data_IF_659269474801
#
_entry.id   IF_659269474801
#
_cell.length_a   1.000
_cell.length_b   1.000
_cell.length_c   1.000
_cell.angle_alpha   90.00
_cell.angle_beta   90.00
_cell.angle_gamma   90.00
#
_symmetry.space_group_name_H-M   'P 1'
#
loop_
_entity.id
_entity.type
_entity.pdbx_description
1 polymer ?
#
# COMPACT_ATOMS: atom_id res chain seq x y z
N UNK A 1 -6.52 -3.87 28.96
CA UNK A 1 -5.44 -4.51 29.09
C UNK A 1 -4.24 -3.97 27.76
N UNK A 2 -3.53 -2.98 27.97
CA UNK A 2 -2.70 -2.56 26.84
C UNK A 2 -1.72 -3.48 26.83
N UNK A 3 -1.30 -4.41 25.77
CA UNK A 3 -1.05 -5.81 25.85
C UNK A 3 0.56 -5.02 24.99
N UNK A 4 0.83 -4.12 25.03
CA UNK A 4 2.25 -3.22 24.51
C UNK A 4 2.52 -3.60 23.34
N UNK A 5 1.65 -4.32 22.26
CA UNK A 5 1.52 -4.91 21.19
C UNK A 5 1.33 -4.03 20.12
N UNK A 6 2.21 -3.60 19.13
CA UNK A 6 1.95 -2.55 17.89
C UNK A 6 0.85 -3.22 17.27
N UNK A 7 0.98 -2.27 16.24
CA UNK A 7 -0.34 -2.47 15.33
C UNK A 7 0.49 -3.33 14.68
N UNK A 8 1.51 -4.18 14.02
CA UNK A 8 2.07 -4.99 13.20
C UNK A 8 1.68 -6.31 13.95
N UNK A 9 2.29 -6.30 15.16
CA UNK A 9 2.21 -7.38 16.37
C UNK A 9 0.80 -7.63 16.32
N UNK A 10 -0.12 -6.98 16.38
CA UNK A 10 -1.91 -7.05 16.43
C UNK A 10 -2.23 -7.52 14.95
N UNK A 11 -2.09 -7.21 14.15
CA UNK A 11 -2.20 -7.73 13.03
C UNK A 11 -1.52 -9.27 12.27
N UNK A 12 -0.07 -9.67 13.03
CA UNK A 12 0.12 -11.02 12.43
C UNK A 12 -0.71 -11.83 13.38
N UNK A 13 -0.82 -11.21 15.09
CA UNK A 13 -1.68 -12.62 15.99
C UNK A 13 -2.90 -12.33 15.78
N UNK A 14 -3.57 -11.31 15.41
CA UNK A 14 -4.76 -10.99 15.70
C UNK A 14 -5.34 -10.78 14.09
N UNK A 15 -5.29 -11.64 12.66
CA UNK A 15 -5.48 -10.83 11.58
C UNK A 15 -7.23 -12.03 11.40
N UNK A 16 -8.03 -10.66 10.98
CA UNK A 16 -7.51 -9.31 10.64
C UNK A 16 -8.06 -8.19 11.28
N UNK A 17 -8.05 -8.24 12.22
CA UNK A 17 -7.79 -7.20 13.79
C UNK A 17 -6.49 -6.52 13.87
N UNK A 18 -6.39 -4.88 13.72
CA UNK A 18 -4.98 -4.43 13.91
C UNK A 18 -5.12 -3.05 15.18
N UNK A 19 -4.15 -2.96 15.91
CA UNK A 19 -4.19 -1.80 16.73
C UNK A 19 -4.33 -0.47 15.78
N UNK A 20 -5.52 0.09 16.16
CA UNK A 20 -5.62 1.48 15.61
C UNK A 20 -5.86 2.90 17.09
N UNK A 21 -4.76 3.30 17.09
CA UNK A 21 -4.61 4.30 18.77
C UNK A 21 -4.02 5.31 18.16
N UNK A 22 -4.25 6.46 19.26
CA UNK A 22 -3.56 7.86 18.65
C UNK A 22 -1.75 8.22 18.91
N UNK A 23 -1.54 6.81 19.18
CA UNK A 23 0.34 6.28 18.50
C UNK A 23 0.61 5.96 17.24
N UNK A 24 -0.35 5.42 17.09
CA UNK A 24 -0.16 5.03 15.32
C UNK A 24 -0.47 6.17 14.24
N UNK A 25 0.50 6.24 13.23
CA UNK A 25 0.81 6.98 12.52
C UNK A 25 -0.14 6.68 10.86
N UNK A 26 -0.65 7.92 10.38
CA UNK A 26 -1.54 7.43 9.38
C UNK A 26 -1.31 7.86 7.97
N UNK A 27 -0.89 7.41 6.52
CA UNK A 27 -0.60 8.30 5.72
C UNK A 27 -1.50 7.78 4.53
N UNK A 28 -1.93 8.75 3.99
CA UNK A 28 -2.47 8.61 2.49
C UNK A 28 -1.61 8.69 1.46
N UNK A 29 -1.64 7.57 0.34
CA UNK A 29 -1.07 7.31 -0.19
C UNK A 29 -1.57 7.46 -2.12
N UNK A 30 -1.62 8.42 -2.60
CA UNK A 30 -1.90 8.38 -4.02
C UNK A 30 -1.46 7.11 -4.73
N UNK A 31 -2.02 6.29 -5.59
CA UNK A 31 -1.63 5.03 -6.52
C UNK A 31 -2.68 5.50 -7.53
N UNK A 32 -1.96 5.41 -9.18
CA UNK A 32 -2.41 5.24 -10.29
C UNK A 32 -3.21 3.92 -10.74
N UNK A 33 -4.69 4.21 -11.45
CA UNK A 33 -5.51 2.88 -11.40
C UNK A 33 -4.86 1.28 -11.98
N UNK A 34 -3.73 1.89 -13.20
CA UNK A 34 -2.93 0.90 -13.64
C UNK A 34 -1.77 -0.30 -12.14
N UNK A 35 -1.53 0.92 -11.12
CA UNK A 35 -0.72 0.29 -10.52
C UNK A 35 -1.48 -0.19 -9.03
N UNK A 36 -2.41 0.53 -8.90
CA UNK A 36 -4.08 -0.28 -8.00
C UNK A 36 -4.43 -1.67 -8.60
N UNK A 37 -4.28 -1.76 -9.41
CA UNK A 37 -5.08 -3.50 -10.47
C UNK A 37 -3.50 -4.31 -9.94
N UNK A 38 -2.90 -4.46 -10.44
CA UNK A 38 -1.36 -5.09 -10.16
C UNK A 38 -1.18 -5.42 -8.70
N UNK A 39 -1.34 -4.00 -8.09
CA UNK A 39 -1.10 -4.41 -6.79
C UNK A 39 -2.06 -4.79 -5.80
N UNK A 40 -3.60 -4.56 -6.45
CA UNK A 40 -4.64 -5.04 -5.91
C UNK A 40 -5.26 -5.73 -6.30
N UNK A 41 -5.10 -7.27 -7.19
CA UNK A 41 -5.71 -8.00 -8.14
C UNK A 41 -7.12 -8.06 -7.71
N UNK A 42 -7.63 -8.04 -6.20
CA UNK A 42 -9.14 -8.60 -5.67
C UNK A 42 -10.33 -7.54 -6.23
N UNK A 43 -9.78 -6.45 -6.31
CA UNK A 43 -10.69 -5.31 -6.47
C UNK A 43 -11.02 -5.15 -8.03
N UNK A 44 -10.01 -5.68 -9.04
CA UNK A 44 -10.39 -5.89 -10.30
C UNK A 44 -11.30 -6.89 -10.78
N UNK A 45 -11.26 -7.92 -10.00
CA UNK A 45 -11.97 -9.34 -9.81
C UNK A 45 -13.76 -9.28 -9.93
N UNK A 46 -13.63 -8.25 -8.89
CA UNK A 46 -15.46 -7.86 -8.98
C UNK A 46 -15.66 -6.88 -10.02
N UNK A 47 -15.71 -6.92 -10.70
CA UNK A 47 -16.18 -6.20 -12.35
C UNK A 47 -16.16 -6.75 -13.66
N UNK A 48 -15.80 -8.00 -13.40
CA UNK A 48 -15.18 -8.46 -14.98
C UNK A 48 -15.80 -10.01 -14.91
N UNK A 49 -16.69 -10.82 -15.65
CA UNK A 49 -16.50 -12.00 -16.06
C UNK A 49 -15.94 -12.59 -15.44
N UNK A 50 -16.01 -13.91 -14.78
CA UNK A 50 -15.01 -15.20 -14.60
C UNK A 50 -14.18 -15.71 -16.03
N UNK A 51 -15.00 -15.62 -17.16
CA UNK A 51 -14.08 -16.01 -18.36
C UNK A 51 -13.42 -15.44 -19.22
N UNK A 52 -12.58 -14.33 -19.18
CA UNK A 52 -12.48 -13.59 -19.91
C UNK A 52 -10.50 -12.76 -19.83
N UNK A 53 -10.21 -13.87 -18.30
CA UNK A 53 -8.21 -12.96 -17.90
C UNK A 53 -7.89 -14.79 -18.71
N UNK A 54 -7.17 -14.35 -19.54
CA UNK A 54 -6.03 -15.29 -19.83
C UNK A 54 -5.43 -16.26 -18.39
N UNK A 55 -5.37 -17.16 -18.40
CA UNK A 55 -4.89 -18.36 -16.94
C UNK A 55 -3.20 -17.75 -16.66
N UNK A 56 -2.91 -17.26 -18.02
CA UNK A 56 -0.89 -17.12 -17.87
C UNK A 56 -0.72 -15.70 -16.97
N UNK A 57 -1.62 -14.80 -16.54
CA UNK A 57 -1.27 -13.49 -15.98
C UNK A 57 -1.15 -13.34 -14.15
N UNK A 58 -1.70 -14.58 -13.48
CA UNK A 58 -1.91 -15.01 -12.23
C UNK A 58 -0.44 -15.02 -11.48
N UNK A 59 0.43 -13.95 -11.74
CA UNK A 59 1.78 -14.28 -10.48
C UNK A 59 1.07 -14.03 -9.02
N UNK A 60 1.92 -15.29 -8.38
CA UNK A 60 1.30 -15.09 -7.71
C UNK A 60 1.64 -14.56 -6.15
N UNK A 61 2.59 -13.16 -6.75
CA UNK A 61 3.03 -12.77 -5.80
C UNK A 61 1.82 -11.08 -6.23
N UNK A 62 0.94 -11.18 -6.71
CA UNK A 62 -0.13 -10.29 -6.62
C UNK A 62 -1.31 -10.60 -4.97
N UNK A 63 -1.32 -12.08 -5.11
CA UNK A 63 -2.11 -12.73 -4.34
C UNK A 63 -1.86 -12.59 -2.93
N UNK A 64 -0.74 -12.30 -2.33
CA UNK A 64 0.09 -12.73 -1.47
C UNK A 64 -0.73 -11.08 -0.54
N UNK A 65 -0.51 -11.30 0.85
CA UNK A 65 -0.53 -9.80 1.96
C UNK A 65 0.29 -9.50 1.82
N UNK A 66 1.60 -9.97 1.52
CA UNK A 66 2.91 -9.57 1.97
C UNK A 66 2.81 -8.82 0.49
N UNK A 67 3.21 -6.87 0.46
CA UNK A 67 3.21 -6.49 -0.36
C UNK A 67 4.14 -5.57 -0.37
N UNK A 68 4.97 -5.00 -1.77
CA UNK A 68 5.79 -3.82 -1.80
C UNK A 68 5.19 -2.59 -2.65
N UNK A 69 5.42 -1.66 -1.79
CA UNK A 69 5.47 -0.39 -2.91
C UNK A 69 6.32 0.65 -3.31
N UNK A 70 7.03 0.96 -4.18
CA UNK A 70 8.12 1.46 -4.65
C UNK A 70 7.76 3.35 -4.85
N UNK A 71 8.06 4.22 -4.49
CA UNK A 71 8.05 5.78 -5.20
C UNK A 71 9.19 6.54 -4.71
N UNK A 72 9.48 7.53 -5.20
CA UNK A 72 10.08 8.68 -5.36
C UNK A 72 10.24 9.79 -4.33
N UNK A 73 9.02 9.58 -3.15
CA UNK A 73 8.75 10.19 -2.28
C UNK A 73 9.68 10.47 -1.26
N UNK A 74 9.83 11.64 -0.61
CA UNK A 74 10.92 12.38 0.41
C UNK A 74 10.52 12.09 1.80
N UNK A 75 9.14 11.59 2.21
CA UNK A 75 9.19 11.30 3.31
C UNK A 75 9.63 10.38 4.16
N UNK A 76 9.96 10.90 5.13
CA UNK A 76 10.97 10.20 6.17
C UNK A 76 9.91 9.65 7.70
N UNK A 77 8.81 10.14 7.61
CA UNK A 77 8.36 9.85 8.99
C UNK A 77 7.22 8.56 8.91
N UNK A 78 7.56 7.60 8.09
CA UNK A 78 6.70 6.88 7.74
C UNK A 78 7.66 5.45 8.37
N UNK A 79 7.15 4.47 9.15
CA UNK A 79 8.56 3.91 10.34
C UNK A 79 6.89 2.68 10.35
N UNK A 80 7.82 1.53 10.81
CA UNK A 80 7.37 0.27 10.91
C UNK A 80 5.81 -0.04 12.11
N UNK A 81 4.88 -0.56 11.76
CA UNK A 81 3.80 -0.52 12.83
C UNK A 81 2.46 0.54 12.17
N UNK A 82 2.77 1.83 11.54
CA UNK A 82 1.95 2.59 10.58
C UNK A 82 1.11 2.01 10.12
N UNK A 83 -0.05 2.93 9.64
CA UNK A 83 -1.17 2.71 8.72
C UNK A 83 -1.27 3.50 7.44
N UNK A 84 -1.01 2.90 6.17
CA UNK A 84 -1.45 3.53 4.79
C UNK A 84 -2.64 3.45 4.73
N UNK A 85 -2.82 4.35 3.91
CA UNK A 85 -4.05 4.07 2.91
C UNK A 85 -4.20 4.43 1.47
N UNK A 86 -4.34 3.68 0.59
CA UNK A 86 -4.29 3.38 -1.06
C UNK A 86 -5.13 4.54 -1.62
N UNK A 87 -4.93 5.94 -2.03
CA UNK A 87 -6.17 6.68 -2.19
C UNK A 87 -5.69 6.15 -4.08
N UNK A 88 -6.97 5.70 -4.87
CA UNK A 88 -6.96 5.70 -5.86
C UNK A 88 -7.29 6.49 -6.76
N UNK A 89 -6.56 7.28 -7.30
CA UNK A 89 -6.46 8.78 -7.98
C UNK A 89 -7.16 8.62 -9.18
N UNK A 90 -7.02 9.58 -10.13
CA UNK A 90 -7.78 9.78 -11.49
C UNK A 90 -9.21 9.13 -11.98
N UNK A 91 -9.38 8.13 -11.48
CA UNK A 91 -11.00 7.14 -11.93
C UNK A 91 -11.64 7.49 -10.85
N UNK A 92 -11.32 6.82 -9.65
CA UNK A 92 -12.83 6.51 -8.50
C UNK A 92 -12.05 7.30 -7.66
N UNK A 93 -10.95 8.07 -7.21
CA UNK A 93 -10.82 9.19 -6.06
C UNK A 93 -11.43 8.55 -4.98
N UNK A 94 -10.75 7.69 -4.32
CA UNK A 94 -11.46 6.68 -3.32
C UNK A 94 -10.18 6.16 -2.69
N UNK A 95 -10.60 5.41 -1.36
CA UNK A 95 -9.66 4.44 -0.78
C UNK A 95 -10.48 2.95 -0.80
N UNK A 96 -9.81 2.30 -1.35
CA UNK A 96 -10.46 0.86 -1.17
C UNK A 96 -9.64 -0.03 -0.29
N UNK A 97 -8.27 0.02 0.16
CA UNK A 97 -7.62 -0.99 0.92
C UNK A 97 -6.46 0.37 1.39
N UNK A 98 -6.32 -1.14 2.26
CA UNK A 98 -5.10 -0.02 3.42
C UNK A 98 -3.64 -1.28 3.76
N UNK A 99 -2.51 -0.90 4.40
CA UNK A 99 -1.50 -1.54 4.79
C UNK A 99 -1.17 -1.39 6.01
N UNK A 100 -0.72 -2.13 6.79
CA UNK A 100 0.27 -1.71 8.08
C UNK A 100 2.02 -2.40 7.21
N UNK A 101 2.39 -1.14 7.94
CA UNK A 101 3.89 -1.17 7.34
C UNK A 101 4.65 -1.95 8.34
N UNK A 102 5.04 -2.99 7.80
CA UNK A 102 6.38 -3.64 7.97
C UNK A 102 7.35 -3.57 7.90
N UNK A 103 8.15 -2.82 7.18
CA UNK A 103 9.52 -1.96 7.25
C UNK A 103 9.35 -1.05 5.86
N UNK A 104 10.59 -0.25 6.13
CA UNK A 104 10.82 1.17 5.42
C UNK A 104 12.26 1.23 4.67
N UNK A 105 12.93 1.25 3.42
CA UNK A 105 13.98 1.40 3.31
C UNK A 105 14.30 2.61 2.35
N UNK A 106 14.47 3.21 2.13
CA UNK A 106 15.28 4.20 1.41
C UNK A 106 16.66 3.65 0.16
N UNK A 107 16.82 3.75 -0.80
CA UNK A 107 18.06 3.07 -1.68
C UNK A 107 17.69 3.34 -2.98
N UNK A 108 18.90 3.14 -4.09
CA UNK A 108 19.25 3.36 -5.05
C UNK A 108 19.79 2.08 -5.76
N UNK A 109 20.04 1.54 -4.60
CA UNK A 109 21.08 0.26 -4.98
C UNK A 109 20.16 -1.25 -5.21
N UNK A 110 20.00 -1.89 -6.29
CA UNK A 110 19.44 -2.68 -6.53
C UNK A 110 20.08 -4.01 -5.84
N UNK A 111 20.97 -3.86 -5.26
CA UNK A 111 21.11 -5.34 -4.87
C UNK A 111 20.63 -5.54 -3.71
N UNK A 112 20.28 -3.98 -2.51
CA UNK A 112 19.56 -3.82 -1.71
C UNK A 112 18.22 -3.98 -1.65
N UNK A 113 17.08 -3.47 -2.55
CA UNK A 113 16.12 -3.71 -3.09
C UNK A 113 15.87 -5.08 -3.13
N UNK A 114 16.29 -5.46 -4.34
CA UNK A 114 15.82 -6.50 -4.90
C UNK A 114 15.65 -7.84 -3.53
N UNK A 115 16.26 -8.25 -2.93
CA UNK A 115 15.76 -9.21 -2.18
C UNK A 115 15.01 -8.72 -1.20
N UNK A 116 14.55 -7.74 -0.49
CA UNK A 116 13.61 -7.72 0.13
C UNK A 116 11.86 -7.30 -0.62
N UNK A 117 12.03 -7.22 -1.96
CA UNK A 117 10.85 -6.92 -2.52
C UNK A 117 10.44 -8.50 -3.54
N UNK A 118 11.39 -9.29 -4.12
CA UNK A 118 11.54 -10.26 -4.81
C UNK A 118 10.28 -11.30 -4.62
N UNK A 119 9.45 -11.22 -3.22
CA UNK A 119 8.44 -12.08 -3.25
C UNK A 119 6.87 -11.09 -2.65
N UNK A 120 7.42 -9.73 -2.98
CA UNK A 120 6.00 -9.31 -2.35
C UNK A 120 5.87 -8.23 -3.95
N UNK A 121 6.66 -7.77 -4.75
CA UNK A 121 6.75 -6.92 -5.58
C UNK A 121 5.71 -7.24 -7.13
N UNK A 122 5.27 -6.89 -7.48
CA UNK A 122 4.15 -7.14 -8.66
C UNK A 122 5.21 -6.28 -10.29
N UNK A 123 5.97 -5.76 -9.80
CA UNK A 123 6.85 -5.14 -10.84
C UNK A 123 7.90 -5.72 -11.16
N UNK A 124 8.07 -5.96 -12.97
CA UNK A 124 9.46 -6.53 -13.58
C UNK A 124 10.56 -6.21 -12.78
N UNK A 125 11.54 -6.91 -13.14
CA UNK A 125 12.90 -6.37 -13.33
C UNK A 125 13.43 -4.94 -13.75
N UNK A 126 13.40 -5.20 -14.91
CA UNK A 126 13.53 -3.92 -15.25
C UNK A 126 12.80 -2.94 -15.02
N UNK A 127 11.46 -2.86 -14.72
CA UNK A 127 10.98 -2.11 -13.85
C UNK A 127 11.40 -0.86 -12.91
N UNK A 128 12.06 -1.82 -11.74
CA UNK A 128 12.26 -1.74 -10.70
C UNK A 128 13.61 -1.37 -10.43
N UNK A 129 14.63 -1.63 -11.48
CA UNK A 129 16.11 -1.04 -12.01
C UNK A 129 15.39 0.38 -12.47
N UNK A 130 14.62 0.47 -13.08
CA UNK A 130 14.32 2.33 -13.74
C UNK A 130 13.82 2.93 -12.98
N UNK A 131 13.45 2.39 -11.94
CA UNK A 131 12.61 2.89 -10.48
C UNK A 131 13.70 3.15 -9.82
N UNK A 132 14.93 2.88 -9.51
CA UNK A 132 16.38 2.82 -8.90
C UNK A 132 16.97 3.87 -9.35
N UNK A 133 16.91 4.40 -10.64
CA UNK A 133 17.93 5.17 -11.46
C UNK A 133 17.70 6.47 -10.02
N UNK A 134 16.67 6.65 -9.32
CA UNK A 134 16.76 7.70 -8.10
C UNK A 134 16.20 6.76 -7.04
N UNK A 135 17.07 7.56 -6.12
CA UNK A 135 16.85 7.43 -4.94
C UNK A 135 15.45 7.24 -4.43
N UNK A 136 14.94 5.64 -4.19
CA UNK A 136 13.40 5.73 -4.27
C UNK A 136 12.94 4.85 -2.25
N UNK A 137 11.55 5.32 -2.22
CA UNK A 137 11.13 4.72 -0.92
C UNK A 137 10.79 3.45 -1.00
N UNK A 138 10.91 2.31 -0.62
CA UNK A 138 10.61 1.17 -0.91
C UNK A 138 9.31 1.16 0.45
N UNK A 139 8.54 1.15 0.68
CA UNK A 139 7.90 -0.13 1.87
C UNK A 139 6.90 -0.93 1.52
N UNK A 140 7.56 -1.88 2.55
CA UNK A 140 6.95 -3.41 2.75
C UNK A 140 5.70 -3.27 3.65
N UNK A 141 4.55 -3.76 3.14
CA UNK A 141 3.39 -3.65 4.06
C UNK A 141 2.46 -4.76 4.26
N UNK A 142 1.52 -5.33 4.97
CA UNK A 142 0.55 -6.26 4.66
C UNK A 142 -0.55 -5.76 4.75
N UNK A 143 -1.11 -6.01 3.48
CA UNK A 143 -2.36 -5.84 2.59
C UNK A 143 -3.20 -6.06 3.71
N UNK A 144 -4.70 -5.18 3.62
CA UNK A 144 -5.88 -5.28 4.53
C UNK A 144 -6.54 -4.19 3.36
N UNK A 145 -8.02 -5.41 2.92
CA UNK A 145 -9.18 -4.76 2.29
C UNK A 145 -9.78 -4.03 2.82
N UNK A 146 -10.45 -2.69 2.43
CA UNK A 146 -11.74 -2.08 3.38
C UNK A 146 -13.07 -2.84 3.21
N UNK A 147 -13.46 -2.69 4.01
CA UNK A 147 -14.62 -3.26 4.02
C UNK A 147 -16.24 -3.00 3.26
N UNK A 148 -15.54 -1.29 3.13
CA UNK A 148 -16.32 -0.59 2.84
C UNK A 148 -15.62 0.64 1.85
N UNK A 149 -15.79 1.06 0.70
CA UNK A 149 -14.33 2.13 0.01
C UNK A 149 -14.79 3.46 0.49
N UNK A 150 -13.95 4.50 0.93
CA UNK A 150 -14.04 5.33 1.26
C UNK A 150 -13.88 6.53 0.18
N UNK A 151 -14.54 7.49 -0.07
CA UNK A 151 -14.93 8.11 -0.92
C UNK A 151 -14.41 9.60 -0.96
N UNK A 152 -14.46 10.11 -1.77
CA UNK A 152 -13.39 11.53 -1.88
C UNK A 152 -14.27 12.67 -0.79
N UNK A 153 -15.66 12.53 -0.87
CA UNK A 153 -16.37 13.23 -0.17
C UNK A 153 -15.86 12.71 1.99
N UNK A 154 -15.74 11.97 1.73
CA UNK A 154 -15.93 10.93 2.93
C UNK A 154 -14.45 11.90 3.74
N UNK A 155 -13.53 11.23 2.73
CA UNK A 155 -12.10 12.04 2.65
C UNK A 155 -12.12 13.63 3.42
N UNK A 156 -12.99 14.27 2.33
CA UNK A 156 -12.57 15.57 2.19
C UNK A 156 -13.44 16.08 3.52
N UNK A 157 -14.48 15.31 4.66
CA UNK A 157 -15.04 15.56 5.80
C UNK A 157 -13.99 15.03 6.81
N UNK A 158 -13.09 14.58 6.42
CA UNK A 158 -11.82 14.26 7.62
C UNK A 158 -10.73 15.51 7.21
N UNK A 159 -11.43 16.46 6.99
CA UNK A 159 -10.26 17.97 6.24
C UNK A 159 -9.21 17.49 5.33
N UNK A 160 -9.03 16.44 4.64
CA UNK A 160 -8.07 16.41 3.67
C UNK A 160 -8.60 16.93 2.63
N UNK A 161 -7.98 17.97 2.43
CA UNK A 161 -8.33 19.02 1.54
C UNK A 161 -7.37 18.91 0.08
N UNK A 162 -8.05 19.48 -1.15
CA UNK A 162 -7.44 19.70 -2.23
C UNK A 162 -7.20 18.21 -2.62
N UNK A 163 -6.49 18.24 -3.91
CA UNK A 163 -5.68 17.06 -4.69
C UNK A 163 -4.33 16.23 -3.70
N UNK A 164 -4.61 15.19 -3.73
CA UNK A 164 -3.78 14.06 -3.28
C UNK A 164 -2.91 13.50 -4.38
N UNK A 165 -1.97 14.03 -4.60
CA UNK A 165 -0.97 13.88 -5.46
C UNK A 165 0.13 13.60 -5.09
N UNK A 166 0.58 13.50 -3.80
CA UNK A 166 2.34 13.16 -2.72
C UNK A 166 1.21 12.51 -1.48
N UNK A 167 2.20 11.51 -1.10
CA UNK A 167 1.79 10.61 0.56
C UNK A 167 1.74 12.33 0.91
N UNK A 168 0.90 11.92 2.16
CA UNK A 168 0.54 12.94 3.05
C UNK A 168 0.35 11.96 4.36
N UNK A 169 1.08 12.64 5.41
CA UNK A 169 0.91 12.46 6.94
C UNK A 169 -0.73 12.71 7.59
N UNK A 170 -1.84 12.12 7.95
CA UNK A 170 -3.34 12.62 8.68
C UNK A 170 -2.80 12.77 9.80
N UNK A 171 -3.72 14.10 10.21
CA UNK A 171 -3.92 14.28 11.52
C UNK A 171 -4.66 13.23 12.47
N UNK A 172 -4.34 12.80 13.43
CA UNK A 172 -4.70 11.53 14.29
C UNK A 172 -5.44 12.72 15.08
#
# INVERSE_FOLDING_TARGET
MDDGCNSLESLIKYYPYFKDNESVQKFIIPIQPQFHEDLFPDFSNMKGSLFEKDQSLYSCQGNTIKKAYLCHSKIKTIRKGDIILFYRSKDRKSIQCMGIVEDVLFSENIDEVFPAIAKRTVYKYSDIQNILKKRTLVILFRYKALDKEISRQQIAKAEIKGNIQSIRQLSN
#
